data_IF_020867642800
#
_entry.id   IF_020867642800
#
_cell.length_a   1.000
_cell.length_b   1.000
_cell.length_c   1.000
_cell.angle_alpha   90.00
_cell.angle_beta   90.00
_cell.angle_gamma   90.00
#
_symmetry.space_group_name_H-M   'P 1'
#
loop_
_entity.id
_entity.type
_entity.pdbx_description
1 polymer ?
#
# COMPACT_ATOMS: atom_id res chain seq x y z
N UNK A 1 -2.43 20.50 -26.25
CA UNK A 1 -2.46 20.07 -24.88
C UNK A 1 -1.46 18.80 -24.42
N UNK A 2 -0.66 19.15 -23.05
CA UNK A 2 -0.01 18.36 -22.49
C UNK A 2 -0.23 17.69 -22.14
N UNK A 3 -0.10 15.86 -22.55
CA UNK A 3 -0.05 14.98 -22.08
C UNK A 3 0.57 14.86 -20.65
N UNK A 4 -0.28 14.93 -19.38
CA UNK A 4 0.38 14.89 -17.93
C UNK A 4 0.40 13.35 -17.99
N UNK A 5 1.67 12.98 -18.01
CA UNK A 5 2.11 11.68 -17.71
C UNK A 5 1.92 10.89 -16.29
N UNK A 6 1.04 10.29 -16.38
CA UNK A 6 0.65 9.46 -14.82
C UNK A 6 2.19 10.05 -14.10
N UNK A 7 1.56 10.06 -12.77
CA UNK A 7 2.90 9.95 -11.88
C UNK A 7 3.48 9.52 -11.42
N UNK A 8 4.43 8.75 -12.09
CA UNK A 8 5.84 7.92 -11.99
C UNK A 8 5.08 7.11 -10.31
N UNK A 9 4.82 5.60 -10.95
CA UNK A 9 4.29 4.98 -9.96
C UNK A 9 4.60 4.57 -8.79
N UNK A 10 6.00 4.59 -8.76
CA UNK A 10 6.95 4.56 -7.92
C UNK A 10 7.25 5.54 -6.72
N UNK A 11 6.33 6.84 -6.79
CA UNK A 11 6.21 7.50 -6.37
C UNK A 11 5.22 7.45 -5.02
N UNK A 12 3.84 6.68 -5.65
CA UNK A 12 2.53 6.14 -4.48
C UNK A 12 2.69 5.08 -3.73
N UNK A 13 3.86 4.10 -4.08
CA UNK A 13 4.05 3.53 -3.01
C UNK A 13 5.40 3.08 -2.72
N UNK A 14 5.86 3.29 -1.27
CA UNK A 14 7.35 3.01 -0.99
C UNK A 14 7.23 1.49 -0.95
N UNK A 15 8.37 0.61 -1.04
CA UNK A 15 8.33 -0.67 -1.06
C UNK A 15 9.78 -1.13 -0.29
N UNK A 16 9.50 -1.81 1.09
CA UNK A 16 10.07 -1.86 1.97
C UNK A 16 10.64 -3.02 2.11
N UNK A 17 10.39 -4.50 1.18
CA UNK A 17 10.53 -5.44 1.01
C UNK A 17 9.85 -6.11 0.00
N UNK A 18 10.69 -6.83 -0.80
CA UNK A 18 9.65 -7.45 -2.09
C UNK A 18 10.70 -9.40 -1.77
N UNK A 19 9.78 -9.95 -1.51
CA UNK A 19 11.00 -11.18 -1.98
C UNK A 19 10.88 -12.29 -3.62
N UNK A 20 10.00 -11.18 -4.23
CA UNK A 20 9.73 -11.31 -6.12
C UNK A 20 9.60 -10.12 -6.53
N UNK A 21 9.74 -10.41 -7.91
CA UNK A 21 10.32 -9.44 -8.78
C UNK A 21 8.95 -8.59 -8.83
N UNK A 22 8.62 -7.09 -8.47
CA UNK A 22 7.86 -6.26 -8.48
C UNK A 22 7.63 -5.50 -9.80
N UNK A 23 6.61 -6.05 -10.70
CA UNK A 23 6.52 -5.62 -12.00
C UNK A 23 5.59 -3.72 -11.70
N UNK A 24 5.70 -3.05 -13.46
CA UNK A 24 4.92 -1.79 -12.67
C UNK A 24 3.50 -2.24 -13.01
N UNK A 25 2.87 -3.56 -13.41
CA UNK A 25 1.90 -3.57 -13.32
C UNK A 25 1.40 -3.88 -12.18
N UNK A 26 1.74 -5.12 -11.53
CA UNK A 26 1.86 -5.32 -10.40
C UNK A 26 1.74 -4.18 -9.36
N UNK A 27 2.86 -3.58 -9.26
CA UNK A 27 2.80 -1.87 -8.19
C UNK A 27 1.48 -1.18 -8.38
N UNK A 28 1.18 -1.12 -9.42
CA UNK A 28 -0.34 -0.33 -9.72
C UNK A 28 -1.38 -0.97 -9.05
N UNK A 29 -1.59 -2.59 -9.05
CA UNK A 29 -2.63 -3.13 -8.72
C UNK A 29 -2.33 -3.18 -6.99
N UNK A 30 -1.31 -3.33 -6.44
CA UNK A 30 -0.82 -3.44 -5.37
C UNK A 30 -1.72 -1.76 -4.38
N UNK A 31 -1.21 -0.99 -5.13
CA UNK A 31 -1.33 0.92 -4.73
C UNK A 31 -3.54 0.81 -4.89
N UNK A 32 -4.03 0.56 -5.98
CA UNK A 32 -5.21 0.46 -5.78
C UNK A 32 -6.14 -0.52 -4.60
N UNK A 33 -5.65 -1.57 -4.40
CA UNK A 33 -6.16 -2.47 -3.78
C UNK A 33 -5.79 -1.91 -2.22
N UNK A 34 -4.15 -1.17 -1.68
CA UNK A 34 -4.18 -0.89 -1.03
C UNK A 34 -4.85 0.82 -0.40
N UNK A 35 -4.90 1.65 -1.59
CA UNK A 35 -5.77 2.67 -1.17
C UNK A 35 -7.43 2.38 -1.29
N UNK A 36 -8.17 1.32 -1.88
CA UNK A 36 -9.22 0.78 -1.35
C UNK A 36 -9.30 0.41 -0.12
N UNK A 37 -8.41 -0.56 0.50
CA UNK A 37 -8.12 -1.06 1.88
C UNK A 37 -8.29 -0.08 2.70
N UNK A 38 -7.42 1.57 2.63
CA UNK A 38 -7.27 2.33 3.28
C UNK A 38 -8.65 3.65 3.42
N UNK A 39 -9.38 3.39 2.27
CA UNK A 39 -10.57 4.31 2.29
C UNK A 39 -11.34 3.66 2.96
N UNK A 40 -11.68 2.46 2.70
CA UNK A 40 -13.03 1.66 3.44
C UNK A 40 -12.85 1.38 5.48
N UNK A 41 -11.28 1.74 5.77
CA UNK A 41 -10.56 1.28 6.78
C UNK A 41 -10.84 -0.38 7.10
N UNK A 42 -10.42 -1.39 5.67
CA UNK A 42 -10.55 -2.91 5.48
C UNK A 42 -9.56 -3.22 5.96
N UNK A 43 -9.61 -4.33 7.16
CA UNK A 43 -8.21 -4.79 7.17
C UNK A 43 -7.59 -5.88 6.19
N UNK A 44 -8.20 -6.62 5.07
CA UNK A 44 -7.96 -7.51 4.06
C UNK A 44 -8.03 -6.84 2.80
N UNK A 45 -8.13 -7.41 2.24
CA UNK A 45 -8.24 -7.31 0.64
C UNK A 45 -7.71 -8.10 -0.86
N UNK A 46 -8.34 -8.98 -1.67
CA UNK A 46 -7.69 -9.36 -2.41
C UNK A 46 -6.91 -8.74 -3.14
N UNK A 47 -6.04 -9.65 -3.87
CA UNK A 47 -5.34 -8.99 -5.38
C UNK A 47 -5.97 -9.32 -6.47
N UNK A 48 -6.35 -8.70 -7.32
CA UNK A 48 -7.15 -8.65 -8.44
C UNK A 48 -5.90 -8.24 -9.88
N UNK A 49 -5.30 -9.08 -9.92
CA UNK A 49 -4.68 -8.74 -11.46
C UNK A 49 -4.55 -10.03 -12.23
N UNK A 50 -3.90 -9.72 -12.98
CA UNK A 50 -3.99 -11.15 -14.86
C UNK A 50 -2.45 -11.60 -14.28
N UNK A 51 -1.21 -10.76 -13.72
CA UNK A 51 -0.14 -11.35 -13.18
C UNK A 51 0.31 -12.43 -11.80
N UNK A 52 -1.06 -11.86 -10.96
CA UNK A 52 -0.74 -12.08 -9.60
C UNK A 52 -2.12 -12.45 -8.73
N UNK A 53 -2.41 -13.24 -8.46
CA UNK A 53 -3.22 -13.47 -7.61
C UNK A 53 -2.96 -13.51 -5.95
N UNK A 54 -3.39 -13.18 -4.87
CA UNK A 54 -3.29 -13.42 -3.95
C UNK A 54 -4.07 -12.20 -2.37
N UNK A 55 -3.77 -11.84 -1.93
CA UNK A 55 -4.12 -11.06 -0.56
C UNK A 55 -3.36 -9.82 -0.19
N UNK A 56 -3.94 -8.48 -0.12
CA UNK A 56 -3.32 -7.31 0.96
C UNK A 56 -3.90 -7.13 2.11
N UNK A 57 -3.02 -7.42 3.00
CA UNK A 57 -3.51 -7.03 4.48
C UNK A 57 -3.31 -5.54 4.62
N UNK A 58 -3.88 -4.57 5.28
CA UNK A 58 -3.30 -3.28 6.13
C UNK A 58 -2.86 -3.87 7.33
N UNK A 59 -1.86 -3.46 7.61
CA UNK A 59 -0.90 -3.67 8.91
C UNK A 59 -1.93 -2.61 10.06
N UNK A 60 -2.69 -1.82 10.08
CA UNK A 60 -2.99 -0.68 10.72
C UNK A 60 -2.16 -0.23 11.64
N UNK A 61 -1.07 0.42 10.55
CA UNK A 61 0.27 1.32 11.18
C UNK A 61 0.54 1.86 10.37
N UNK A 62 1.21 3.43 10.50
CA UNK A 62 1.65 4.15 9.89
C UNK A 62 3.19 3.76 9.98
N UNK A 63 3.97 4.19 8.75
CA UNK A 63 5.48 3.45 8.80
C UNK A 63 6.17 5.17 9.11
N UNK A 64 7.44 5.38 8.86
CA UNK A 64 8.46 6.24 8.36
C UNK A 64 9.39 5.75 8.10
N UNK A 65 9.93 6.12 7.06
CA UNK A 65 11.26 5.86 6.49
C UNK A 65 11.87 7.21 5.76
N UNK A 66 12.82 7.80 6.76
CA UNK A 66 13.61 8.93 6.33
C UNK A 66 12.15 10.37 6.20
N UNK A 67 12.47 10.47 4.85
CA UNK A 67 11.03 11.57 4.75
C UNK A 67 10.11 11.04 3.99
N UNK A 68 9.75 9.67 4.04
CA UNK A 68 9.01 8.90 3.39
C UNK A 68 8.11 8.92 4.56
N UNK A 69 6.61 9.20 4.72
CA UNK A 69 5.28 8.59 5.71
C UNK A 69 4.13 8.32 5.10
N UNK A 70 3.64 7.19 5.38
CA UNK A 70 2.30 6.87 5.22
C UNK A 70 1.82 4.77 5.83
N UNK A 71 0.29 4.69 5.89
CA UNK A 71 -0.23 3.24 6.13
C UNK A 71 0.78 2.43 5.54
N UNK A 72 1.09 1.58 6.41
CA UNK A 72 1.94 0.04 6.11
C UNK A 72 0.92 -0.92 5.71
N UNK A 73 0.86 -2.05 4.33
CA UNK A 73 0.69 -3.07 4.22
C UNK A 73 1.33 -4.14 3.52
N UNK A 74 1.02 -5.26 4.10
CA UNK A 74 1.65 -6.55 3.50
C UNK A 74 0.90 -7.32 2.09
N UNK A 75 1.45 -7.70 0.98
CA UNK A 75 0.19 -8.24 -0.12
C UNK A 75 1.62 -9.89 -0.16
N UNK A 76 0.17 -10.80 -0.23
CA UNK A 76 1.10 -12.00 -0.09
C UNK A 76 0.38 -12.49 -1.53
N UNK A 77 1.55 -13.16 -2.58
CA UNK A 77 1.28 -13.25 -3.47
C UNK A 77 1.44 -14.16 -4.03
N UNK A 78 0.43 -15.07 -5.18
CA UNK A 78 1.05 -16.11 -5.86
C UNK A 78 1.25 -16.12 -7.18
N UNK A 79 2.11 -16.02 -7.68
CA UNK A 79 2.18 -16.30 -9.60
C UNK A 79 2.94 -17.30 -10.16
N UNK A 80 3.34 -17.41 -11.29
CA UNK A 80 3.56 -18.54 -11.95
C UNK A 80 5.14 -19.24 -11.61
N UNK A 81 5.54 -17.99 -11.19
CA UNK A 81 6.95 -18.61 -10.44
C UNK A 81 6.62 -18.56 -9.02
N UNK A 82 5.80 -18.65 -8.39
CA UNK A 82 5.91 -19.10 -6.67
C UNK A 82 4.98 -18.16 -6.44
N UNK A 83 5.36 -18.89 -4.87
CA UNK A 83 4.56 -17.46 -3.71
C UNK A 83 5.36 -16.39 -3.07
N UNK A 84 4.98 -15.55 -3.44
CA UNK A 84 5.85 -14.10 -2.62
C UNK A 84 5.49 -13.26 -1.50
N UNK A 85 6.11 -12.64 -1.10
CA UNK A 85 5.63 -11.47 -0.18
C UNK A 85 6.49 -9.80 -0.32
N UNK A 86 5.45 -9.04 -0.65
CA UNK A 86 5.97 -7.54 -0.42
C UNK A 86 5.48 -6.93 0.52
N UNK A 87 6.01 -6.08 1.38
CA UNK A 87 5.93 -4.82 2.26
C UNK A 87 5.83 -3.78 1.84
N UNK A 88 5.49 -2.73 1.90
CA UNK A 88 4.98 -1.74 1.45
C UNK A 88 4.12 -0.14 2.48
N UNK A 89 4.24 0.58 2.07
CA UNK A 89 3.64 1.88 2.63
C UNK A 89 2.86 1.96 1.41
N UNK A 90 1.73 3.13 1.47
CA UNK A 90 1.40 4.11 0.33
C UNK A 90 2.02 5.99 0.60
N UNK A 91 2.81 6.34 0.23
CA UNK A 91 3.29 7.31 0.10
C UNK A 91 2.26 8.38 0.72
N UNK A 92 2.29 9.65 1.53
CA UNK A 92 1.51 10.94 2.05
C UNK A 92 1.44 11.30 0.89
N UNK A 93 2.34 11.46 -0.16
CA UNK A 93 1.83 12.36 -1.07
C UNK A 93 1.03 11.35 -2.47
N UNK A 94 1.27 10.21 -2.37
CA UNK A 94 0.62 9.21 -3.11
C UNK A 94 -1.16 9.32 -2.75
N UNK A 95 -1.21 9.77 -1.59
CA UNK A 95 -2.39 9.61 -0.57
C UNK A 95 -3.37 11.19 -1.17
N UNK A 96 -2.63 12.19 -1.19
CA UNK A 96 -2.40 13.18 -1.18
C UNK A 96 -3.55 13.60 -2.56
N UNK A 97 -2.32 13.21 -3.59
CA UNK A 97 -2.66 12.90 -5.32
C UNK A 97 -4.36 11.92 -5.22
N UNK A 98 -4.21 11.18 -4.68
CA UNK A 98 -5.49 10.75 -4.69
C UNK A 98 -6.86 11.33 -3.89
N UNK A 99 -6.94 12.46 -3.52
CA UNK A 99 -7.74 12.74 -2.82
C UNK A 99 -8.52 12.20 -1.66
N UNK A 100 -7.20 11.40 -0.94
CA UNK A 100 -7.62 10.16 0.17
C UNK A 100 -6.79 11.14 1.30
N UNK A 101 -7.75 12.08 1.95
CA UNK A 101 -7.15 12.74 3.11
C UNK A 101 -7.39 11.78 4.63
N UNK A 102 -5.96 12.02 4.95
CA UNK A 102 -5.64 10.89 6.26
C UNK A 102 -6.57 10.87 7.17
N UNK A 103 -7.03 9.65 7.56
CA UNK A 103 -8.29 9.24 8.71
C UNK A 103 -7.44 9.85 9.67
N UNK A 104 -8.13 10.85 10.49
CA UNK A 104 -7.73 11.45 11.60
C UNK A 104 -6.83 10.32 12.51
N UNK A 105 -5.86 10.32 13.46
CA UNK A 105 -4.80 9.30 14.32
C UNK A 105 -5.35 8.95 15.16
N UNK A 106 -5.54 7.79 15.19
CA UNK A 106 -6.46 6.74 16.64
C UNK A 106 -6.11 7.31 17.83
N UNK A 107 -6.41 8.16 18.60
CA UNK A 107 -6.35 8.58 19.86
C UNK A 107 -5.77 7.65 20.54
N UNK A 108 -4.55 8.31 21.26
CA UNK A 108 -3.78 7.03 22.12
C UNK A 108 -4.61 6.67 22.95
N UNK A 109 -4.70 5.20 23.28
CA UNK A 109 -5.42 4.25 23.88
C UNK A 109 -4.52 4.35 25.47
N UNK A 110 -5.68 4.88 26.82
CA UNK A 110 -5.14 5.02 27.45
C UNK A 110 -4.40 4.17 28.74
N UNK A 111 -3.43 3.91 28.63
CA UNK A 111 -2.33 2.79 29.16
C UNK A 111 -3.07 2.88 30.80
N UNK A 112 -4.08 1.72 30.76
CA UNK A 112 -4.80 1.30 31.93
C UNK A 112 -3.65 0.65 32.78
N UNK A 113 -3.05 1.66 34.09
CA UNK A 113 -2.08 1.58 34.92
C UNK A 113 -3.09 0.48 35.89
N UNK A 114 -2.32 -0.78 35.64
CA UNK A 114 -2.16 -1.79 37.03
C UNK A 114 -1.29 -1.08 38.30
#
# INVERSE_FOLDING_TARGET
MASEAPPPRWTLISVLFSSIPLSPSLAATLHEGALDLYRRDAATGPVAGDLASGRIVNLKKTLQLGAITGPAFEARLDTERGSGTVRYLLTRQGLELAGAEAPPPAAPRPRYLN
#
